data_IF_605795965244
#
_entry.id   IF_605795965244
#
_cell.length_a   1.000
_cell.length_b   1.000
_cell.length_c   1.000
_cell.angle_alpha   90.00
_cell.angle_beta   90.00
_cell.angle_gamma   90.00
#
_symmetry.space_group_name_H-M   'P 1'
#
loop_
_entity.id
_entity.type
_entity.pdbx_description
1 polymer ?
#
# COMPACT_ATOMS: atom_id res chain seq x y z
N UNK A 1 -4.00 53.03 8.90
CA UNK A 1 -3.29 52.05 8.87
C UNK A 1 -4.17 51.13 7.94
N UNK A 2 -3.65 50.82 6.81
CA UNK A 2 -4.59 50.06 5.58
C UNK A 2 -4.85 48.68 5.56
N UNK A 3 -6.15 48.31 6.20
CA UNK A 3 -6.69 47.19 6.54
C UNK A 3 -7.42 46.32 5.00
N UNK A 4 -6.38 45.91 4.93
CA UNK A 4 -6.49 45.03 3.28
C UNK A 4 -5.49 43.89 2.64
N UNK A 5 -5.08 43.75 3.25
CA UNK A 5 -4.25 42.40 2.95
C UNK A 5 -4.26 40.88 4.02
N UNK A 6 -4.89 40.51 4.67
CA UNK A 6 -5.13 39.27 5.68
C UNK A 6 -5.62 38.24 5.08
N UNK A 7 -6.63 38.35 3.79
CA UNK A 7 -7.44 37.38 3.09
C UNK A 7 -6.94 36.74 2.12
N UNK A 8 -7.08 35.46 1.46
CA UNK A 8 -6.57 35.36 0.39
C UNK A 8 -7.92 34.99 -0.70
N UNK A 9 -8.08 34.97 -1.72
CA UNK A 9 -9.40 34.26 -2.66
C UNK A 9 -9.22 32.79 -3.13
N UNK A 10 -9.70 32.23 -3.30
CA UNK A 10 -9.55 30.66 -3.37
C UNK A 10 -8.99 30.65 -4.83
N UNK A 11 -8.64 31.27 -5.36
CA UNK A 11 -7.69 31.17 -6.43
C UNK A 11 -6.27 31.05 -6.14
N UNK A 12 -5.78 32.60 -5.20
CA UNK A 12 -4.36 33.02 -4.68
C UNK A 12 -4.66 31.63 -3.73
N UNK A 13 -5.39 31.31 -2.83
CA UNK A 13 -4.40 30.45 -1.50
C UNK A 13 -4.57 28.99 -2.49
N UNK A 14 -5.09 28.62 -3.29
CA UNK A 14 -4.56 27.48 -4.29
C UNK A 14 -3.59 27.35 -5.08
N UNK A 15 -3.67 28.37 -5.60
CA UNK A 15 -1.70 28.99 -6.28
C UNK A 15 -0.71 28.98 -4.93
N UNK A 16 -1.21 29.57 -4.24
CA UNK A 16 0.14 29.90 -2.28
C UNK A 16 0.75 28.03 -1.80
N UNK A 17 -1.07 27.99 -1.98
CA UNK A 17 -0.53 26.48 -1.37
C UNK A 17 -0.15 25.39 -2.41
N UNK A 18 0.15 25.36 -3.58
CA UNK A 18 0.01 24.50 -4.61
C UNK A 18 -0.43 23.50 -4.76
N UNK A 19 -2.02 23.74 -4.66
CA UNK A 19 -3.38 22.54 -4.59
C UNK A 19 -4.01 23.53 -6.17
N UNK A 20 -4.94 22.55 -6.26
CA UNK A 20 -6.02 22.56 -7.31
C UNK A 20 -6.88 23.33 -6.22
N UNK A 21 -7.71 24.42 -6.92
CA UNK A 21 -8.96 24.99 -6.97
C UNK A 21 -9.72 23.62 -6.17
N UNK A 22 -10.25 23.15 -7.36
CA UNK A 22 -11.12 21.75 -6.36
C UNK A 22 -10.94 20.77 -5.32
N UNK A 23 -9.51 21.03 -5.11
CA UNK A 23 -8.92 20.25 -3.98
C UNK A 23 -9.41 20.98 -2.80
N UNK A 24 -9.38 22.40 -2.87
CA UNK A 24 -9.59 23.42 -1.81
C UNK A 24 -11.22 23.28 -1.56
N UNK A 25 -12.11 23.52 -2.62
CA UNK A 25 -13.38 22.76 -2.73
C UNK A 25 -13.95 21.57 -2.21
N UNK A 26 -13.47 20.90 -2.39
CA UNK A 26 -13.25 19.51 -1.46
C UNK A 26 -13.27 19.29 -0.07
N UNK A 27 -12.46 20.58 0.03
CA UNK A 27 -11.64 20.22 1.80
C UNK A 27 -12.75 21.15 2.46
N UNK A 28 -13.25 22.03 1.84
CA UNK A 28 -14.94 22.86 2.05
C UNK A 28 -15.72 21.81 2.37
N UNK A 29 -15.82 21.03 1.46
CA UNK A 29 -17.07 20.47 1.14
C UNK A 29 -17.39 18.85 1.99
N UNK A 30 -15.96 18.42 2.49
CA UNK A 30 -15.81 17.47 3.48
C UNK A 30 -15.72 17.85 4.68
N UNK A 31 -15.93 19.29 4.74
CA UNK A 31 -15.88 20.22 6.08
C UNK A 31 -14.49 20.39 6.76
N UNK A 32 -13.09 19.85 6.19
CA UNK A 32 -11.87 20.03 6.81
C UNK A 32 -11.59 21.70 6.64
N UNK A 33 -12.03 22.08 6.21
CA UNK A 33 -11.50 23.95 5.96
C UNK A 33 -13.04 24.31 5.65
N UNK A 34 -13.26 26.24 6.15
CA UNK A 34 -13.94 26.98 5.96
C UNK A 34 -13.30 28.24 5.40
N UNK A 35 -14.20 29.01 4.61
CA UNK A 35 -13.95 30.01 4.35
C UNK A 35 -13.96 31.16 5.59
N UNK A 36 -13.36 31.87 5.92
CA UNK A 36 -13.12 32.97 6.90
C UNK A 36 -14.52 34.19 6.94
N UNK A 37 -15.13 34.26 5.53
CA UNK A 37 -16.01 35.74 5.08
C UNK A 37 -16.34 34.85 3.73
N UNK A 38 -17.48 35.12 3.47
CA UNK A 38 -18.15 35.15 1.88
C UNK A 38 -18.60 36.56 1.43
N UNK A 39 -18.12 37.11 0.82
CA UNK A 39 -18.41 38.48 -0.06
C UNK A 39 -20.00 38.85 -0.44
N UNK A 40 -20.58 39.89 -0.33
CA UNK A 40 -21.76 39.96 -0.83
C UNK A 40 -22.13 39.42 -2.51
N UNK A 41 -20.83 39.17 -3.27
CA UNK A 41 -20.92 38.37 -4.41
C UNK A 41 -20.73 36.96 -4.41
N UNK A 42 -20.89 36.36 -3.52
CA UNK A 42 -20.76 34.92 -2.80
C UNK A 42 -19.31 34.59 -3.16
N UNK A 43 -17.99 35.76 -3.54
CA UNK A 43 -16.89 34.73 -3.30
C UNK A 43 -16.35 34.65 -1.90
N UNK A 44 -15.58 33.30 -1.89
CA UNK A 44 -14.95 33.16 -0.49
C UNK A 44 -13.42 33.89 -0.24
N UNK A 45 -12.85 33.90 0.95
CA UNK A 45 -11.90 34.65 1.47
C UNK A 45 -11.61 33.87 2.85
N UNK A 46 -10.40 33.39 2.65
CA UNK A 46 -9.83 32.73 3.35
C UNK A 46 -8.44 33.52 4.15
N UNK A 47 -8.67 33.30 5.61
CA UNK A 47 -7.67 34.12 6.43
C UNK A 47 -6.25 33.45 6.44
N UNK A 48 -4.87 33.80 6.64
CA UNK A 48 -3.61 33.06 6.66
C UNK A 48 -3.67 31.78 7.58
N UNK A 49 -4.36 32.03 8.80
CA UNK A 49 -4.75 30.31 9.66
C UNK A 49 -5.25 29.45 8.50
N UNK A 50 -6.03 29.80 7.54
CA UNK A 50 -6.07 28.80 6.13
C UNK A 50 -5.07 28.19 6.12
N UNK A 51 -3.78 28.70 5.71
CA UNK A 51 -2.43 28.64 5.00
C UNK A 51 -2.02 27.55 5.87
N UNK A 52 -1.89 27.55 7.06
CA UNK A 52 -0.72 26.59 7.93
C UNK A 52 -2.10 25.59 8.15
N UNK A 53 -2.95 25.56 8.09
CA UNK A 53 -3.93 24.28 8.05
C UNK A 53 -3.71 23.32 6.73
N UNK A 54 -3.92 24.05 5.90
CA UNK A 54 -3.41 23.06 4.64
C UNK A 54 -2.29 22.63 4.62
N UNK A 55 -1.10 23.43 5.25
CA UNK A 55 0.08 23.19 5.25
C UNK A 55 0.00 21.20 6.21
N UNK A 56 -0.47 21.67 7.36
CA UNK A 56 -0.78 20.47 7.94
C UNK A 56 -1.35 19.23 7.08
N UNK A 57 -2.65 19.91 6.93
CA UNK A 57 -3.27 18.76 5.50
C UNK A 57 -2.46 18.02 5.01
N UNK A 58 -1.89 18.47 4.63
CA UNK A 58 -1.18 17.63 3.23
C UNK A 58 0.46 17.23 3.69
N UNK A 59 0.81 17.67 4.98
CA UNK A 59 1.75 16.77 5.60
C UNK A 59 1.75 15.65 6.52
N UNK A 60 0.01 15.36 6.85
CA UNK A 60 -0.77 14.30 7.41
C UNK A 60 -0.84 13.53 6.59
N UNK A 61 -1.23 13.77 5.24
CA UNK A 61 -1.98 13.22 3.81
C UNK A 61 0.07 12.39 3.56
N UNK A 62 0.95 13.32 3.29
CA UNK A 62 2.01 12.77 3.14
C UNK A 62 2.86 11.55 3.81
N UNK A 63 1.97 11.55 5.31
CA UNK A 63 2.21 10.22 6.12
C UNK A 63 1.20 9.27 5.95
N UNK A 64 0.13 9.22 4.85
CA UNK A 64 -0.65 8.38 3.97
C UNK A 64 -2.13 8.28 5.21
N UNK A 65 -1.95 9.15 6.00
CA UNK A 65 -3.58 9.67 6.43
C UNK A 65 -4.55 9.72 5.67
N UNK A 66 -5.54 9.32 5.96
CA UNK A 66 -6.89 9.58 5.24
C UNK A 66 -7.32 11.09 5.48
N UNK A 67 -8.16 11.76 4.77
CA UNK A 67 -8.64 12.80 5.07
C UNK A 67 -9.61 12.63 6.13
N UNK A 68 -10.37 11.94 6.53
CA UNK A 68 -11.59 11.51 7.29
C UNK A 68 -10.78 11.78 8.98
N UNK A 69 -9.65 10.74 8.73
CA UNK A 69 -8.47 10.83 10.15
C UNK A 69 -7.71 11.97 10.46
N UNK A 70 -7.69 13.02 8.97
CA UNK A 70 -7.14 14.61 9.42
C UNK A 70 -8.01 15.47 9.93
N UNK A 71 -9.73 14.92 9.44
CA UNK A 71 -10.34 15.79 10.12
C UNK A 71 -10.73 15.56 11.40
N UNK A 72 -10.82 14.13 11.62
CA UNK A 72 -10.60 13.89 13.12
C UNK A 72 -9.84 14.18 13.82
N UNK A 73 -8.76 14.38 13.74
CA UNK A 73 -7.37 15.17 14.37
C UNK A 73 -7.50 16.68 14.74
N UNK A 74 -7.55 17.22 13.71
CA UNK A 74 -7.68 18.48 13.30
C UNK A 74 -9.19 19.27 14.17
N UNK A 75 -10.06 18.27 14.52
CA UNK A 75 -11.42 18.50 15.44
C UNK A 75 -10.71 18.54 16.80
N UNK A 76 -10.48 17.25 17.45
CA UNK A 76 -9.96 16.75 18.69
C UNK A 76 -8.66 17.12 18.93
N UNK A 77 -7.65 17.57 17.98
CA UNK A 77 -6.36 17.96 18.53
C UNK A 77 -6.04 17.06 20.00
N UNK A 78 -6.15 15.99 20.16
CA UNK A 78 -5.93 15.18 21.34
C UNK A 78 -4.66 14.22 20.97
N UNK A 79 -3.35 14.64 21.58
CA UNK A 79 -2.16 13.91 21.13
C UNK A 79 -1.96 12.52 21.27
N UNK A 80 -2.85 11.78 22.33
CA UNK A 80 -3.08 10.67 22.46
C UNK A 80 -3.69 9.63 21.18
N UNK A 81 -4.73 10.56 20.66
CA UNK A 81 -5.04 9.98 19.83
C UNK A 81 -4.42 9.35 18.61
N UNK A 82 -3.80 10.98 18.46
CA UNK A 82 -3.01 11.25 17.20
C UNK A 82 -1.63 10.12 16.73
N UNK A 83 -1.15 10.03 18.58
CA UNK A 83 -0.26 9.20 18.39
C UNK A 83 -0.79 6.93 17.85
N UNK A 84 -1.65 7.30 18.45
CA UNK A 84 -2.52 5.97 18.29
C UNK A 84 -2.56 5.60 16.90
N UNK A 85 -3.06 6.78 16.16
CA UNK A 85 -3.10 6.41 14.35
C UNK A 85 -2.03 6.65 14.02
N UNK A 86 -0.91 7.33 14.46
CA UNK A 86 0.77 6.93 13.70
C UNK A 86 1.46 5.89 14.07
N UNK A 87 0.93 5.29 14.87
CA UNK A 87 1.20 3.36 15.61
C UNK A 87 0.59 2.87 14.52
N UNK A 88 -0.67 2.57 14.25
CA UNK A 88 -1.84 2.38 13.42
C UNK A 88 -1.10 2.08 11.76
N UNK A 89 -0.72 3.44 11.73
CA UNK A 89 -0.12 3.66 9.95
C UNK A 89 1.01 3.47 9.84
N UNK A 90 2.29 2.77 11.14
CA UNK A 90 3.31 1.91 11.30
C UNK A 90 3.06 0.58 10.72
N UNK A 91 2.48 0.16 11.98
CA UNK A 91 1.79 -1.39 11.49
C UNK A 91 1.52 -1.55 9.65
N UNK A 92 0.86 -0.65 9.61
CA UNK A 92 0.09 -0.71 8.21
C UNK A 92 1.40 -0.86 7.28
N UNK A 93 2.05 0.07 7.24
CA UNK A 93 3.64 0.41 6.26
C UNK A 93 4.30 -0.93 6.69
N UNK A 94 4.46 -1.13 7.21
CA UNK A 94 5.51 -2.61 7.98
C UNK A 94 5.05 -3.87 7.60
N UNK A 95 3.44 -4.44 7.57
CA UNK A 95 2.72 -5.17 6.97
C UNK A 95 3.05 -5.11 5.68
N UNK A 96 3.00 -3.90 4.59
CA UNK A 96 2.94 -3.56 3.14
C UNK A 96 4.57 -3.63 2.92
N UNK A 97 5.69 -3.63 3.62
CA UNK A 97 7.24 -4.12 3.33
C UNK A 97 7.50 -5.44 3.36
N UNK A 98 6.59 -6.14 4.34
CA UNK A 98 6.98 -7.30 4.33
C UNK A 98 6.20 -8.30 3.15
N UNK A 99 5.10 -8.05 2.70
CA UNK A 99 4.31 -8.37 1.38
C UNK A 99 5.65 -8.13 0.57
N UNK A 100 5.63 -6.85 0.22
CA UNK A 100 6.65 -6.37 -1.00
C UNK A 100 8.13 -7.61 -0.86
N UNK A 101 8.55 -7.72 0.30
CA UNK A 101 9.21 -8.40 0.69
C UNK A 101 9.90 -10.10 0.41
N UNK A 102 8.55 -10.34 0.33
CA UNK A 102 8.26 -11.53 -0.44
C UNK A 102 7.92 -11.17 -1.59
N UNK A 103 7.66 -10.82 -2.57
CA UNK A 103 7.52 -10.59 -3.53
C UNK A 103 8.91 -10.19 -4.58
N UNK A 104 9.71 -9.40 -3.80
CA UNK A 104 11.10 -9.36 -4.59
C UNK A 104 11.24 -11.19 -4.70
N UNK A 105 11.62 -11.43 -3.18
CA UNK A 105 12.30 -13.00 -2.88
C UNK A 105 11.82 -13.48 -4.02
N UNK A 106 10.59 -13.71 -4.20
CA UNK A 106 9.93 -14.61 -5.54
C UNK A 106 10.14 -14.43 -6.72
N UNK A 107 10.58 -13.22 -7.49
CA UNK A 107 10.89 -12.72 -8.03
C UNK A 107 12.86 -12.88 -8.62
N UNK A 108 13.35 -13.03 -7.39
CA UNK A 108 14.80 -13.18 -7.25
C UNK A 108 15.08 -14.76 -7.36
N UNK A 109 13.96 -15.72 -6.78
CA UNK A 109 13.84 -17.46 -6.85
C UNK A 109 12.91 -17.61 -8.53
N UNK A 110 12.55 -16.62 -9.29
CA UNK A 110 12.17 -17.64 -10.87
C UNK A 110 13.34 -16.78 -11.72
N UNK A 111 14.03 -15.44 -11.22
CA UNK A 111 15.44 -15.31 -12.51
C UNK A 111 16.10 -16.40 -12.18
N UNK A 112 16.70 -16.79 -10.95
CA UNK A 112 17.62 -17.75 -10.82
C UNK A 112 17.71 -19.10 -11.79
N UNK A 113 16.00 -19.73 -11.35
CA UNK A 113 15.66 -20.97 -11.30
C UNK A 113 15.55 -20.96 -13.52
N UNK A 114 15.18 -19.71 -14.22
CA UNK A 114 15.43 -19.42 -15.37
C UNK A 114 16.68 -19.19 -15.82
N UNK A 115 17.68 -18.47 -15.70
CA UNK A 115 19.12 -18.66 -15.60
C UNK A 115 19.91 -20.00 -15.71
N UNK A 116 19.21 -20.56 -15.07
CA UNK A 116 20.08 -22.29 -14.87
C UNK A 116 19.16 -22.93 -16.19
N UNK A 117 18.11 -23.05 -16.58
CA UNK A 117 17.62 -23.46 -17.69
C UNK A 117 17.99 -22.52 -18.90
N UNK A 118 18.11 -21.54 -18.87
CA UNK A 118 19.49 -20.93 -20.44
C UNK A 118 20.89 -21.58 -20.17
N UNK A 119 21.53 -21.69 -18.98
CA UNK A 119 22.69 -22.14 -19.25
C UNK A 119 23.06 -23.79 -19.70
N UNK A 120 21.55 -24.28 -19.71
CA UNK A 120 21.52 -26.07 -19.48
C UNK A 120 21.42 -26.24 -21.63
N UNK A 121 21.53 -25.30 -22.13
CA UNK A 121 21.21 -25.46 -23.56
C UNK A 121 22.53 -26.08 -24.14
N UNK A 122 23.17 -26.09 -23.19
CA UNK A 122 24.53 -26.77 -23.26
C UNK A 122 24.41 -28.73 -22.70
N UNK A 123 23.96 -29.01 -22.62
CA UNK A 123 24.29 -30.55 -22.35
C UNK A 123 25.80 -30.93 -21.09
N UNK A 124 25.53 -30.54 -20.34
CA UNK A 124 26.84 -30.82 -19.09
C UNK A 124 26.86 -31.56 -18.63
N UNK A 125 27.24 -32.59 -18.01
CA UNK A 125 27.53 -33.23 -16.88
C UNK A 125 28.75 -32.81 -15.78
N UNK A 126 27.91 -32.52 -14.33
CA UNK A 126 28.27 -32.52 -13.19
C UNK A 126 27.70 -33.19 -11.94
N UNK A 127 28.45 -32.81 -10.83
CA UNK A 127 28.11 -33.52 -9.78
C UNK A 127 26.82 -32.20 -9.17
N UNK A 128 25.82 -32.74 -8.68
CA UNK A 128 24.51 -32.07 -7.83
C UNK A 128 24.16 -32.71 -6.76
N UNK A 129 24.08 -31.84 -5.61
CA UNK A 129 23.42 -32.01 -4.34
C UNK A 129 22.73 -32.42 -4.50
N UNK A 130 22.49 -33.95 -3.15
CA UNK A 130 21.23 -34.57 -3.02
C UNK A 130 19.78 -33.73 -2.49
N UNK A 131 19.02 -33.59 -4.15
CA UNK A 131 18.05 -32.48 -3.62
C UNK A 131 16.95 -33.35 -2.82
N UNK A 132 16.60 -32.73 -1.60
CA UNK A 132 15.52 -33.25 -0.62
C UNK A 132 14.02 -33.56 -1.02
N UNK A 133 13.28 -34.27 -1.57
CA UNK A 133 11.96 -34.15 -1.86
C UNK A 133 11.23 -34.73 -0.97
N UNK A 134 10.34 -33.42 -0.78
CA UNK A 134 8.83 -33.85 0.35
C UNK A 134 7.65 -34.35 -0.35
N UNK A 135 7.72 -36.00 0.62
CA UNK A 135 6.49 -36.69 -0.57
C UNK A 135 5.77 -36.93 0.91
N UNK A 136 4.23 -36.55 0.59
CA UNK A 136 2.95 -36.28 1.20
C UNK A 136 2.51 -37.83 0.65
N UNK A 137 1.31 -38.72 1.62
CA UNK A 137 0.54 -39.78 1.05
C UNK A 137 0.19 -39.50 -0.13
N UNK A 138 -0.24 -39.73 -1.13
CA UNK A 138 -1.29 -40.05 -2.10
C UNK A 138 -2.16 -41.23 -2.49
N UNK A 139 -2.95 -40.68 -2.96
CA UNK A 139 -4.29 -41.62 -2.90
C UNK A 139 -4.31 -41.87 -4.48
N UNK A 140 -3.66 -43.56 -4.65
CA UNK A 140 -3.46 -43.96 -6.46
C UNK A 140 -4.41 -43.78 -6.94
N UNK A 141 -5.77 -44.14 -6.42
CA UNK A 141 -6.86 -43.92 -7.39
C UNK A 141 -7.44 -42.40 -7.63
N UNK A 142 -6.52 -41.32 -7.62
CA UNK A 142 -6.76 -40.62 -8.25
C UNK A 142 -6.25 -40.31 -9.16
N UNK A 143 -6.92 -40.83 -10.44
CA UNK A 143 -6.13 -40.17 -12.07
C UNK A 143 -6.50 -38.78 -12.19
N UNK A 144 -5.32 -38.11 -12.75
CA UNK A 144 -5.37 -36.69 -13.21
C UNK A 144 -5.73 -36.80 -14.58
N UNK A 145 -6.94 -35.71 -15.30
CA UNK A 145 -7.17 -34.71 -13.99
C UNK A 145 -8.28 -34.90 -13.14
N UNK A 146 -8.76 -35.18 -11.62
CA UNK A 146 -9.49 -35.45 -11.16
C UNK A 146 -9.76 -34.40 -9.91
N UNK A 147 -11.40 -34.17 -9.22
CA UNK A 147 -11.20 -33.19 -7.75
C UNK A 147 -10.53 -34.21 -6.94
N UNK A 148 -10.44 -35.46 -6.84
CA UNK A 148 -9.61 -36.21 -6.01
C UNK A 148 -7.91 -35.78 -5.93
N UNK A 149 -7.50 -35.87 -7.26
CA UNK A 149 -6.30 -35.34 -7.45
C UNK A 149 -5.72 -33.79 -7.19
N UNK A 150 -7.10 -33.15 -7.21
CA UNK A 150 -6.63 -31.37 -7.03
C UNK A 150 -6.92 -31.51 -5.36
N UNK A 151 -7.79 -32.45 -4.54
CA UNK A 151 -7.50 -32.28 -3.11
C UNK A 151 -6.53 -32.82 -2.62
N UNK A 152 -5.73 -33.70 -3.22
CA UNK A 152 -4.65 -34.46 -3.17
C UNK A 152 -3.08 -33.40 -3.08
N UNK A 153 -3.46 -32.86 -4.44
CA UNK A 153 -2.36 -31.85 -3.99
C UNK A 153 -2.02 -30.71 -3.30
N UNK A 154 -4.14 -30.03 -2.84
CA UNK A 154 -4.19 -28.83 -2.29
C UNK A 154 -3.57 -29.34 -0.29
N UNK A 155 -3.83 -30.90 -0.20
CA UNK A 155 -3.45 -31.57 1.29
C UNK A 155 -1.56 -31.40 1.30
N UNK A 156 -1.28 -31.53 -0.17
CA UNK A 156 0.06 -31.75 0.01
C UNK A 156 1.04 -29.66 0.12
N UNK A 157 0.50 -29.25 -0.35
CA UNK A 157 0.78 -27.43 -0.54
C UNK A 157 0.89 -27.28 1.17
N UNK A 158 -0.88 -27.24 1.62
CA UNK A 158 -1.08 -27.44 2.92
C UNK A 158 0.11 -27.94 3.96
N UNK A 159 0.43 -28.92 3.70
CA UNK A 159 1.86 -29.72 4.69
C UNK A 159 2.79 -28.98 4.80
N UNK A 160 3.36 -28.84 2.69
CA UNK A 160 4.56 -28.17 3.22
C UNK A 160 4.30 -26.60 3.68
N UNK A 161 3.09 -25.69 3.63
CA UNK A 161 3.35 -24.67 4.61
C UNK A 161 3.02 -24.74 5.93
N UNK A 162 2.40 -25.56 6.39
CA UNK A 162 2.66 -25.66 7.80
C UNK A 162 3.75 -25.79 8.31
N UNK A 163 4.55 -26.60 7.37
CA UNK A 163 6.06 -26.98 8.13
C UNK A 163 7.23 -25.87 7.51
N UNK A 164 6.31 -24.49 7.14
CA UNK A 164 7.03 -23.31 6.20
C UNK A 164 8.17 -23.69 5.25
N UNK A 165 7.97 -24.61 4.19
CA UNK A 165 8.41 -25.22 3.52
C UNK A 165 7.69 -25.26 1.70
N UNK A 166 7.31 -23.45 1.96
CA UNK A 166 7.28 -22.84 1.08
C UNK A 166 7.80 -22.31 0.04
N UNK A 167 7.74 -22.84 -1.04
CA UNK A 167 8.14 -22.37 -2.28
C UNK A 167 6.77 -21.45 -2.99
N UNK A 168 7.41 -20.08 -3.24
CA UNK A 168 6.32 -18.90 -3.28
C UNK A 168 5.33 -19.03 -4.67
N UNK A 169 5.98 -20.18 -5.39
CA UNK A 169 4.93 -20.27 -6.57
C UNK A 169 5.29 -22.07 -7.50
N UNK A 170 4.16 -22.49 -7.28
CA UNK A 170 4.76 -23.84 -7.88
C UNK A 170 5.35 -23.13 -9.37
N UNK A 171 6.25 -23.93 -9.83
CA UNK A 171 7.17 -24.01 -11.37
C UNK A 171 6.02 -24.55 -12.34
N UNK A 172 5.03 -24.07 -12.03
CA UNK A 172 3.80 -24.96 -13.43
C UNK A 172 5.24 -24.57 -14.59
N UNK A 173 4.74 -25.94 -14.94
CA UNK A 173 5.56 -27.13 -15.79
C UNK A 173 5.32 -26.06 -17.60
N UNK A 174 5.60 -24.60 -17.43
CA UNK A 174 5.73 -24.36 -18.57
C UNK A 174 7.42 -23.53 -18.85
N UNK A 175 7.79 -24.97 -19.66
CA UNK A 175 9.00 -25.20 -20.30
C UNK A 175 9.86 -26.35 -19.99
#
# INVERSE_FOLDING_TARGET
MNMKKDYFMTGELAELCNIGKQTLIHYEDIGLLKPSTRSNNQYRYYSVDTFETIFTIKALQSLGLSLYEIKEYLHSKNPRRFIYLLNEQLTSINDKIFELKKIESSIKDKISVTQQKIELEVVSMGWQEKDTIIVTKYDKSATFPSKLFSKNIMSHIKYCTQKGLQGIFSTGGYF
#
